data_IF_601051266760
#
_entry.id   IF_601051266760
#
_cell.length_a   1.000
_cell.length_b   1.000
_cell.length_c   1.000
_cell.angle_alpha   90.00
_cell.angle_beta   90.00
_cell.angle_gamma   90.00
#
_symmetry.space_group_name_H-M   'P 1'
#
loop_
_entity.id
_entity.type
_entity.pdbx_description
1 polymer ?
#
# COMPACT_ATOMS: atom_id res chain seq x y z
N UNK A 1 -25.41 20.60 -16.48
CA UNK A 1 -24.33 20.24 -16.93
C UNK A 1 -24.48 18.59 -16.23
N UNK A 2 -24.83 17.61 -17.60
CA UNK A 2 -25.42 16.49 -16.92
C UNK A 2 -24.13 15.35 -17.01
N UNK A 3 -23.88 14.65 -15.94
CA UNK A 3 -22.64 13.83 -16.20
C UNK A 3 -23.33 12.34 -17.33
N UNK A 4 -22.42 12.82 -18.17
CA UNK A 4 -22.21 11.73 -19.16
C UNK A 4 -21.82 10.07 -19.23
N UNK A 5 -22.63 9.52 -20.38
CA UNK A 5 -23.02 7.81 -19.62
C UNK A 5 -21.96 7.40 -19.23
N UNK A 6 -20.75 7.38 -20.28
CA UNK A 6 -19.16 7.00 -20.08
C UNK A 6 -18.68 7.15 -18.98
N UNK A 7 -18.92 8.11 -18.05
CA UNK A 7 -18.02 7.83 -16.43
C UNK A 7 -19.01 6.74 -15.40
N UNK A 8 -20.23 6.08 -16.15
CA UNK A 8 -20.49 5.17 -15.55
C UNK A 8 -19.88 4.00 -15.63
N UNK A 9 -19.43 3.79 -16.81
CA UNK A 9 -18.87 2.31 -17.42
C UNK A 9 -17.89 2.04 -16.87
N UNK A 10 -16.80 3.23 -16.95
CA UNK A 10 -15.37 3.03 -16.29
C UNK A 10 -15.74 2.62 -14.79
N UNK A 11 -16.26 3.16 -14.04
CA UNK A 11 -16.73 3.19 -12.58
C UNK A 11 -17.46 1.49 -11.95
N UNK A 12 -17.51 0.80 -12.91
CA UNK A 12 -17.92 -0.63 -12.81
C UNK A 12 -16.82 -1.77 -13.54
N UNK A 13 -15.93 -1.26 -14.22
CA UNK A 13 -14.54 -2.13 -14.66
C UNK A 13 -13.74 -2.12 -13.60
N UNK A 14 -13.55 -0.90 -12.90
CA UNK A 14 -12.52 -0.63 -11.73
C UNK A 14 -13.37 -1.17 -10.40
N UNK A 15 -14.22 -1.56 -10.34
CA UNK A 15 -14.86 -1.83 -8.87
C UNK A 15 -15.55 -3.62 -9.12
N UNK A 16 -15.18 -3.96 -10.14
CA UNK A 16 -15.37 -5.70 -10.85
C UNK A 16 -13.93 -5.93 -10.04
N UNK A 17 -13.04 -5.52 -10.83
CA UNK A 17 -11.52 -6.07 -10.54
C UNK A 17 -11.32 -6.41 -8.91
N UNK A 18 -11.83 -5.56 -8.29
CA UNK A 18 -11.53 -5.23 -7.15
C UNK A 18 -12.26 -6.26 -6.20
N UNK A 19 -13.37 -6.93 -6.34
CA UNK A 19 -14.26 -7.84 -5.70
C UNK A 19 -13.57 -8.98 -5.43
N UNK A 20 -12.85 -8.98 -6.93
CA UNK A 20 -12.36 -10.63 -7.11
C UNK A 20 -11.16 -10.28 -6.45
N UNK A 21 -10.20 -9.49 -6.23
CA UNK A 21 -9.03 -9.23 -5.49
C UNK A 21 -8.74 -9.38 -4.08
N UNK A 22 -10.14 -8.11 -3.89
CA UNK A 22 -10.69 -8.66 -2.62
C UNK A 22 -11.10 -10.10 -1.86
N UNK A 23 -11.50 -10.93 -2.58
CA UNK A 23 -11.84 -11.83 -2.29
C UNK A 23 -11.32 -13.11 -2.09
N UNK A 24 -9.91 -12.82 -3.27
CA UNK A 24 -8.49 -13.72 -2.96
C UNK A 24 -7.96 -13.39 -1.52
N UNK A 25 -7.74 -11.91 -1.58
CA UNK A 25 -6.97 -11.58 -0.62
C UNK A 25 -7.63 -12.08 1.04
N UNK A 26 -8.92 -11.94 1.09
CA UNK A 26 -9.74 -12.87 2.11
C UNK A 26 -9.19 -14.50 2.39
N UNK A 27 -9.31 -14.93 1.26
CA UNK A 27 -8.90 -16.61 1.36
C UNK A 27 -7.55 -16.37 1.27
N UNK A 28 -6.47 -15.61 1.23
CA UNK A 28 -5.06 -15.41 1.49
C UNK A 28 -5.05 -15.51 2.95
N UNK A 29 -5.46 -14.40 3.62
CA UNK A 29 -4.93 -13.83 4.92
C UNK A 29 -6.43 -15.20 5.96
N UNK A 30 -7.34 -16.07 5.73
CA UNK A 30 -7.56 -16.47 6.09
C UNK A 30 -6.79 -17.93 6.10
N UNK A 31 -6.12 -18.23 5.21
CA UNK A 31 -4.96 -19.81 4.81
C UNK A 31 -4.30 -19.48 5.98
N UNK A 32 -3.14 -18.23 6.31
CA UNK A 32 -2.59 -17.59 7.25
C UNK A 32 -2.80 -17.72 8.40
N UNK A 33 -4.23 -17.22 9.02
CA UNK A 33 -4.65 -17.66 10.14
C UNK A 33 -4.53 -19.10 10.27
N UNK A 34 -4.98 -19.76 9.61
CA UNK A 34 -5.39 -20.93 10.03
C UNK A 34 -3.97 -21.88 10.47
N UNK A 35 -2.94 -21.77 9.61
CA UNK A 35 -0.99 -22.13 9.59
C UNK A 35 -0.69 -21.53 10.69
N UNK A 36 -1.41 -20.40 11.25
CA UNK A 36 -0.30 -20.06 12.64
C UNK A 36 -1.35 -20.68 14.07
N UNK A 37 -2.67 -20.89 13.63
CA UNK A 37 -3.21 -21.89 14.45
C UNK A 37 -3.07 -22.90 15.06
N UNK A 38 -2.40 -23.58 13.95
CA UNK A 38 -1.84 -25.38 13.89
C UNK A 38 -0.40 -24.94 14.00
N UNK A 39 0.21 -23.99 14.10
CA UNK A 39 1.65 -23.74 14.73
C UNK A 39 1.29 -23.50 15.79
N UNK A 40 0.61 -22.63 16.70
CA UNK A 40 0.95 -22.26 17.91
C UNK A 40 -0.12 -22.87 18.84
N UNK A 41 -0.88 -24.04 18.57
CA UNK A 41 -1.58 -24.29 19.19
C UNK A 41 -1.62 -26.25 19.19
N UNK A 42 -1.17 -26.74 17.84
CA UNK A 42 -0.68 -27.94 17.65
C UNK A 42 0.66 -28.49 17.69
N UNK A 43 1.57 -27.60 16.72
CA UNK A 43 2.72 -27.55 16.54
C UNK A 43 2.67 -28.08 15.35
N UNK A 44 3.54 -27.97 14.21
CA UNK A 44 3.34 -28.36 12.69
C UNK A 44 4.06 -29.41 12.48
N UNK A 45 4.93 -29.94 13.09
CA UNK A 45 5.62 -31.28 13.16
C UNK A 45 4.44 -32.31 13.49
N UNK A 46 3.79 -32.11 15.13
CA UNK A 46 3.10 -32.93 15.27
C UNK A 46 1.68 -33.04 14.65
N UNK A 47 1.33 -32.15 13.61
CA UNK A 47 0.35 -31.81 12.95
C UNK A 47 -0.15 -32.53 11.75
N UNK A 48 1.83 -32.83 11.17
CA UNK A 48 1.81 -33.44 10.13
C UNK A 48 2.35 -35.04 10.16
N UNK A 49 2.40 -35.55 11.61
CA UNK A 49 2.87 -36.92 11.90
C UNK A 49 1.28 -37.43 12.29
N UNK A 50 0.69 -36.62 12.85
CA UNK A 50 -0.77 -36.82 13.06
C UNK A 50 -1.76 -37.02 12.07
N UNK A 51 -1.45 -36.34 10.44
CA UNK A 51 -2.18 -36.52 9.70
C UNK A 51 -1.09 -37.97 8.67
N UNK A 52 -0.16 -38.40 8.97
CA UNK A 52 0.36 -39.30 8.43
C UNK A 52 -0.03 -40.82 8.71
N UNK A 53 -0.52 -40.85 9.72
CA UNK A 53 -1.19 -41.90 10.78
C UNK A 53 -1.93 -42.16 10.03
N UNK A 54 -3.05 -41.17 9.26
CA UNK A 54 -4.25 -41.94 8.12
C UNK A 54 -4.07 -43.12 7.88
N UNK A 55 -2.48 -42.41 6.76
CA UNK A 55 -2.13 -43.52 5.59
C UNK A 55 -1.37 -44.62 5.58
N UNK A 56 -1.51 -44.60 7.20
CA UNK A 56 0.30 -45.96 8.00
C UNK A 56 -1.17 -46.58 8.61
N UNK A 57 -2.17 -46.23 9.42
CA UNK A 57 -3.35 -47.17 9.27
C UNK A 57 -3.15 -48.21 8.53
N UNK A 58 -3.27 -49.78 9.52
CA UNK A 58 -3.06 -50.87 9.24
C UNK A 58 -4.75 -51.23 7.87
N UNK A 59 -5.29 -50.90 8.16
CA UNK A 59 -7.14 -51.33 7.32
C UNK A 59 -6.68 -50.31 5.99
N UNK A 60 -6.26 -49.01 6.26
CA UNK A 60 -5.87 -47.96 5.08
C UNK A 60 -5.60 -48.66 3.63
N UNK A 61 -4.45 -49.50 3.57
CA UNK A 61 -3.93 -50.14 2.90
C UNK A 61 -5.16 -51.67 1.45
N UNK A 62 -6.14 -51.86 2.58
CA UNK A 62 -6.95 -53.30 2.54
C UNK A 62 -8.09 -52.29 2.04
N UNK A 63 -8.78 -51.20 2.87
CA UNK A 63 -9.54 -50.13 2.15
C UNK A 63 -9.47 -49.69 0.72
N UNK A 64 -8.15 -49.35 0.25
CA UNK A 64 -7.92 -48.59 -0.82
C UNK A 64 -7.99 -49.22 -1.78
N UNK A 65 -7.78 -50.72 -1.60
CA UNK A 65 -7.66 -51.42 -3.03
C UNK A 65 -8.74 -52.28 -3.09
N UNK A 66 -9.73 -52.10 -2.17
CA UNK A 66 -11.02 -52.78 -2.27
C UNK A 66 -12.34 -52.09 -2.66
N UNK A 67 -12.46 -51.70 -3.70
CA UNK A 67 -13.91 -50.76 -4.01
C UNK A 67 -15.16 -51.36 -3.65
N UNK A 68 -15.54 -52.87 -3.28
CA UNK A 68 -16.61 -53.56 -3.09
C UNK A 68 -16.33 -54.15 -1.57
N UNK A 69 -17.51 -53.58 -0.78
CA UNK A 69 -17.82 -53.59 0.43
C UNK A 69 -17.71 -55.10 0.86
N UNK A 70 -16.87 -55.75 1.99
CA UNK A 70 -16.77 -57.34 1.43
C UNK A 70 -15.78 -57.60 3.36
N UNK A 71 -16.76 -57.21 4.31
CA UNK A 71 -16.45 -57.05 5.31
C UNK A 71 -16.39 -58.75 5.90
N UNK A 72 -15.37 -58.95 6.59
CA UNK A 72 -15.14 -60.33 7.72
C UNK A 72 -15.01 -59.82 9.28
N UNK A 73 -14.84 -58.66 9.33
CA UNK A 73 -14.64 -58.13 11.02
C UNK A 73 -15.39 -57.01 11.17
N UNK A 74 -16.17 -56.35 12.09
CA UNK A 74 -16.29 -54.59 12.17
C UNK A 74 -15.33 -53.67 11.78
N UNK A 75 -13.64 -54.48 12.16
CA UNK A 75 -12.58 -53.47 12.12
C UNK A 75 -12.70 -53.02 10.40
N UNK A 76 -13.31 -54.44 9.74
CA UNK A 76 -12.85 -53.88 8.01
C UNK A 76 -14.03 -52.79 7.66
N UNK A 77 -14.53 -52.35 8.22
CA UNK A 77 -15.89 -51.04 8.43
C UNK A 77 -14.94 -49.66 8.62
N UNK A 78 -14.22 -49.77 9.46
CA UNK A 78 -13.64 -48.59 9.78
C UNK A 78 -13.39 -47.57 8.47
N UNK A 79 -12.48 -47.98 7.76
CA UNK A 79 -12.46 -46.82 6.92
C UNK A 79 -12.75 -47.69 5.05
N UNK A 80 -13.53 -46.53 4.35
CA UNK A 80 -14.20 -46.64 2.62
C UNK A 80 -12.94 -46.79 2.08
N UNK A 81 -13.42 -47.00 1.10
CA UNK A 81 -12.51 -47.02 -0.34
C UNK A 81 -12.20 -45.51 -1.30
N UNK A 82 -13.35 -45.39 -1.06
CA UNK A 82 -14.17 -43.18 -1.57
C UNK A 82 -13.06 -42.99 -0.54
N UNK A 83 -13.05 -42.44 0.51
CA UNK A 83 -12.54 -42.03 1.56
C UNK A 83 -10.76 -42.06 1.27
N UNK A 84 -10.27 -43.34 1.25
CA UNK A 84 -8.96 -43.51 1.18
C UNK A 84 -8.22 -43.11 -0.20
N UNK A 85 -9.14 -42.92 -0.75
CA UNK A 85 -8.73 -42.42 -2.26
C UNK A 85 -8.61 -40.83 -2.17
N UNK A 86 -10.17 -40.34 -1.61
CA UNK A 86 -9.51 -38.61 -1.50
C UNK A 86 -8.48 -38.38 -0.72
N UNK A 87 -8.61 -39.35 0.08
CA UNK A 87 -7.39 -38.75 1.33
C UNK A 87 -5.62 -38.77 0.38
N UNK A 88 -5.42 -39.66 -0.54
CA UNK A 88 -4.46 -40.26 -0.94
C UNK A 88 -4.45 -38.60 -1.97
N UNK A 89 -4.80 -38.38 -2.48
CA UNK A 89 -5.41 -36.92 -3.52
C UNK A 89 -4.80 -35.67 -2.60
N UNK A 90 -5.50 -35.64 -1.71
CA UNK A 90 -5.60 -34.25 -1.02
C UNK A 90 -4.03 -34.17 -0.12
N UNK A 91 -3.89 -35.47 0.78
CA UNK A 91 -2.81 -35.44 2.02
C UNK A 91 -1.67 -34.66 1.20
N UNK A 92 -0.89 -34.79 0.00
CA UNK A 92 0.06 -33.98 -0.61
C UNK A 92 -0.46 -32.71 -1.06
N UNK A 93 -1.49 -32.52 -1.14
CA UNK A 93 -2.13 -30.94 -0.83
C UNK A 93 -1.60 -29.84 0.12
N UNK A 94 -2.63 -30.89 1.01
CA UNK A 94 -2.08 -30.30 2.84
C UNK A 94 -1.23 -30.04 3.04
N UNK A 95 -0.17 -31.31 3.02
CA UNK A 95 1.15 -30.87 3.38
C UNK A 95 2.16 -29.89 2.68
N UNK A 96 1.91 -29.49 1.42
CA UNK A 96 2.40 -28.81 0.68
C UNK A 96 1.38 -26.91 1.73
N UNK A 97 0.14 -26.87 1.61
CA UNK A 97 -0.07 -25.88 1.57
C UNK A 97 -0.35 -25.35 3.31
N UNK A 98 0.09 -26.54 4.02
CA UNK A 98 0.55 -25.70 5.63
C UNK A 98 1.51 -25.99 5.95
N UNK A 99 3.12 -26.53 4.99
CA UNK A 99 4.27 -26.19 4.52
C UNK A 99 4.63 -25.29 4.15
N UNK A 100 3.62 -24.17 3.19
CA UNK A 100 4.10 -23.01 2.41
C UNK A 100 4.40 -22.21 3.56
N UNK A 101 5.54 -21.87 3.75
CA UNK A 101 6.44 -20.77 4.20
C UNK A 101 5.42 -19.16 4.52
N UNK A 102 4.83 -19.03 5.26
CA UNK A 102 4.36 -17.43 5.50
C UNK A 102 5.36 -16.79 5.03
N UNK A 103 5.25 -16.03 4.07
CA UNK A 103 6.56 -14.78 4.00
C UNK A 103 6.36 -13.87 4.66
N UNK A 104 5.97 -13.61 5.93
CA UNK A 104 5.57 -13.20 7.19
C UNK A 104 6.11 -13.91 8.72
N UNK A 105 6.98 -14.22 8.51
CA UNK A 105 8.21 -14.15 9.76
C UNK A 105 9.45 -13.61 9.98
N UNK A 106 9.90 -12.38 9.96
CA UNK A 106 10.44 -11.90 10.65
C UNK A 106 10.86 -11.90 12.14
N UNK A 107 11.91 -13.46 12.77
CA UNK A 107 12.43 -13.13 13.39
C UNK A 107 13.05 -14.39 14.06
N UNK A 108 14.25 -14.54 13.75
CA UNK A 108 15.37 -14.91 14.51
C UNK A 108 15.31 -17.10 14.69
N UNK A 109 16.01 -17.02 14.09
CA UNK A 109 16.71 -18.50 13.88
C UNK A 109 16.85 -19.18 12.66
N UNK A 110 18.25 -19.68 12.40
CA UNK A 110 18.63 -19.47 10.67
C UNK A 110 18.15 -20.43 10.29
N UNK A 111 17.34 -20.56 8.54
CA UNK A 111 16.98 -21.50 7.91
C UNK A 111 17.55 -21.58 6.93
N UNK A 112 18.82 -22.33 6.26
CA UNK A 112 19.15 -22.25 4.61
C UNK A 112 18.21 -21.86 3.74
N UNK A 113 17.98 -20.67 3.58
CA UNK A 113 16.94 -20.04 2.44
C UNK A 113 18.00 -20.87 0.99
N UNK A 114 17.13 -21.44 0.14
CA UNK A 114 17.78 -22.01 -1.32
C UNK A 114 18.50 -20.44 -2.19
N UNK A 115 19.78 -20.88 -2.36
CA UNK A 115 20.40 -19.77 -3.15
C UNK A 115 19.65 -18.77 -4.31
N UNK A 116 18.72 -19.36 -4.86
CA UNK A 116 17.65 -18.19 -5.57
C UNK A 116 16.77 -17.46 -4.84
N UNK A 117 16.21 -17.69 -3.35
CA UNK A 117 15.48 -17.08 -2.75
C UNK A 117 16.29 -16.26 -2.16
N UNK A 118 17.48 -15.86 -2.03
CA UNK A 118 18.57 -15.23 -1.43
C UNK A 118 19.19 -14.20 -2.32
N UNK A 119 19.06 -14.75 -3.81
CA UNK A 119 19.31 -13.64 -4.85
C UNK A 119 18.32 -12.89 -4.93
N UNK A 120 16.90 -13.81 -5.09
CA UNK A 120 15.71 -12.79 -4.88
C UNK A 120 15.28 -11.48 -3.76
N UNK A 121 15.89 -11.91 -2.43
CA UNK A 121 15.58 -11.63 -1.37
C UNK A 121 16.38 -10.26 -1.40
N UNK A 122 17.85 -10.24 -1.94
CA UNK A 122 18.98 -9.45 -2.24
C UNK A 122 18.11 -8.13 -3.10
N UNK A 123 17.70 -8.67 -4.24
CA UNK A 123 17.34 -7.53 -5.53
C UNK A 123 15.90 -7.13 -5.05
N UNK A 124 15.38 -7.34 -3.87
CA UNK A 124 14.07 -6.90 -3.25
C UNK A 124 14.83 -5.84 -2.19
N UNK A 125 15.71 -6.04 -1.44
CA UNK A 125 16.56 -5.15 -0.74
C UNK A 125 17.13 -4.36 -1.08
N UNK A 126 18.04 -3.85 -2.36
CA UNK A 126 18.57 -2.83 -3.13
C UNK A 126 17.32 -2.53 -3.90
N UNK A 127 16.37 -2.60 -4.16
CA UNK A 127 15.22 -2.11 -5.15
C UNK A 127 14.52 -0.84 -3.71
N UNK A 128 14.53 -1.55 -2.48
CA UNK A 128 13.68 -1.30 -0.95
C UNK A 128 14.98 0.48 -1.40
N UNK A 129 15.84 0.21 -0.85
CA UNK A 129 17.11 0.58 -0.86
C UNK A 129 16.90 2.11 -2.03
N UNK A 130 16.87 1.70 -3.14
CA UNK A 130 16.91 2.65 -4.14
C UNK A 130 15.57 3.18 -3.95
N UNK A 131 14.88 3.06 -3.74
CA UNK A 131 13.34 3.89 -3.51
C UNK A 131 13.41 4.39 -2.65
N UNK A 132 14.12 4.19 -1.17
CA UNK A 132 14.19 4.76 -0.10
C UNK A 132 15.11 6.12 -0.17
N UNK A 133 16.56 5.94 -1.31
CA UNK A 133 17.35 7.11 -1.56
C UNK A 133 16.34 8.02 -2.32
N UNK A 134 15.32 7.62 -3.75
CA UNK A 134 14.81 8.30 -4.29
C UNK A 134 14.20 9.17 -3.49
N UNK A 135 13.07 8.61 -2.61
CA UNK A 135 12.14 9.18 -2.05
C UNK A 135 12.94 10.08 -0.57
N UNK A 136 14.23 9.98 -0.31
CA UNK A 136 14.94 11.13 0.68
C UNK A 136 15.48 12.35 -0.46
N UNK A 137 16.05 11.68 -1.90
CA UNK A 137 16.21 13.07 -2.51
C UNK A 137 14.98 13.97 -3.28
N UNK A 138 13.65 13.61 -2.88
CA UNK A 138 12.87 14.37 -3.67
C UNK A 138 12.41 14.79 -2.53
N UNK A 139 12.40 14.87 -0.93
CA UNK A 139 11.83 15.00 0.36
C UNK A 139 12.94 16.29 -0.13
N UNK A 140 14.36 16.28 -0.21
CA UNK A 140 15.32 17.33 -0.15
C UNK A 140 15.45 18.36 -1.26
N UNK A 141 14.91 17.83 -2.09
CA UNK A 141 14.39 18.92 -3.40
C UNK A 141 13.27 19.82 -3.04
N UNK A 142 12.00 18.88 -2.39
CA UNK A 142 11.10 19.77 -2.09
C UNK A 142 11.40 20.79 -0.70
N UNK A 143 12.16 20.53 -0.23
CA UNK A 143 12.32 21.50 0.91
C UNK A 143 13.01 22.52 0.85
N UNK A 144 14.14 22.28 -0.22
CA UNK A 144 14.42 23.45 -1.12
C UNK A 144 14.03 24.37 -1.79
N UNK A 145 12.62 23.58 -2.76
CA UNK A 145 11.90 24.54 -3.30
C UNK A 145 10.73 25.28 -2.13
N UNK A 146 10.26 24.57 -1.40
CA UNK A 146 9.63 25.80 -0.32
C UNK A 146 10.79 26.59 0.31
N UNK A 147 12.00 26.46 0.68
CA UNK A 147 12.57 27.26 1.09
C UNK A 147 12.57 28.50 0.27
N UNK A 148 13.40 28.43 -0.57
CA UNK A 148 12.87 29.28 -2.19
C UNK A 148 11.50 29.75 -2.20
N UNK A 149 10.64 28.94 -2.30
CA UNK A 149 9.38 29.77 -2.37
C UNK A 149 8.45 30.47 -1.09
N UNK A 150 9.34 30.76 0.29
CA UNK A 150 8.86 31.59 0.99
C UNK A 150 9.77 32.74 0.80
N UNK A 151 11.02 32.28 0.47
CA UNK A 151 12.07 33.70 0.46
C UNK A 151 11.18 34.83 -0.85
N UNK A 152 11.29 34.03 -1.71
CA UNK A 152 10.63 34.63 -3.03
C UNK A 152 9.19 35.67 -2.71
N UNK A 153 8.49 34.71 -1.93
CA UNK A 153 6.78 35.37 -1.32
C UNK A 153 7.30 36.69 -0.36
N UNK A 154 8.30 36.63 0.40
CA UNK A 154 8.73 37.49 1.58
C UNK A 154 8.91 38.50 0.57
N UNK A 155 10.03 38.31 -0.63
CA UNK A 155 10.82 39.77 -1.93
C UNK A 155 9.59 40.08 -2.14
N UNK A 156 8.46 39.88 -2.54
CA UNK A 156 7.10 40.06 -2.97
C UNK A 156 6.72 41.17 -2.22
N UNK A 157 6.75 40.55 -1.03
CA UNK A 157 5.74 41.32 0.12
C UNK A 157 6.18 42.70 0.02
N UNK A 158 8.27 42.50 0.85
CA UNK A 158 8.80 43.80 0.63
C UNK A 158 8.73 44.67 -0.71
N UNK A 159 8.48 44.23 -1.46
CA UNK A 159 8.57 45.06 -3.38
C UNK A 159 7.15 46.03 -3.30
N UNK A 160 6.19 45.26 -2.68
CA UNK A 160 4.80 45.51 -2.63
C UNK A 160 4.55 46.69 -1.82
N UNK A 161 5.37 46.42 -0.56
CA UNK A 161 5.12 47.39 -0.11
C UNK A 161 6.13 48.82 -0.01
N UNK A 162 7.22 48.84 -0.57
CA UNK A 162 7.87 49.57 -0.96
C UNK A 162 6.98 50.33 -2.38
N UNK A 163 6.19 49.75 -3.41
CA UNK A 163 5.92 49.99 -4.41
C UNK A 163 4.74 50.76 -3.82
N UNK A 164 3.83 50.79 -2.76
CA UNK A 164 2.92 51.70 -1.84
C UNK A 164 3.41 52.86 -1.34
N UNK A 165 4.52 52.32 -0.52
CA UNK A 165 5.01 53.45 0.02
C UNK A 165 5.49 55.01 -1.15
N UNK A 166 6.22 54.56 -2.37
CA UNK A 166 6.20 55.30 -3.45
C UNK A 166 5.01 55.75 -4.11
N UNK A 167 3.85 54.83 -3.96
CA UNK A 167 2.75 55.24 -4.72
C UNK A 167 1.92 56.32 -3.47
N UNK A 168 1.96 56.94 -2.61
CA UNK A 168 1.30 57.92 -1.52
C UNK A 168 2.36 58.28 -1.64
N UNK A 169 3.68 58.46 -1.54
CA UNK A 169 4.43 59.41 -1.70
C UNK A 169 4.73 60.76 -3.27
N UNK A 170 4.09 59.80 -3.81
CA UNK A 170 3.84 60.25 -5.48
C UNK A 170 2.70 61.10 -5.30
N UNK A 171 1.43 60.80 -4.56
CA UNK A 171 0.26 60.96 -4.42
C UNK A 171 0.12 62.58 -3.71
N UNK A 172 0.97 62.59 -2.68
CA UNK A 172 1.37 63.80 -1.57
C UNK A 172 2.21 64.89 -2.67
N UNK A 173 3.60 64.17 -3.01
CA UNK A 173 4.09 65.36 -3.99
C UNK A 173 3.37 66.06 -5.15
N UNK A 174 1.95 64.92 -5.63
CA UNK A 174 1.17 65.65 -6.90
C UNK A 174 0.25 66.85 -5.82
N UNK A 175 -0.19 66.64 -4.79
CA UNK A 175 -1.23 67.25 -4.21
C UNK A 175 -0.28 68.54 -3.56
N UNK A 176 1.03 68.42 -3.68
CA UNK A 176 2.00 69.66 -3.23
C UNK A 176 2.17 70.60 -4.03
N UNK A 177 2.43 70.38 -5.50
CA UNK A 177 2.19 70.59 -6.52
C UNK A 177 1.66 71.36 -7.09
N UNK A 178 0.08 70.37 -6.97
CA UNK A 178 -1.47 71.50 -7.10
C UNK A 178 -1.29 72.53 -6.40
N UNK A 179 -1.24 72.49 -4.80
CA UNK A 179 -1.38 73.70 -4.19
C UNK A 179 -0.40 74.65 -4.30
N UNK A 180 0.68 74.34 -4.87
CA UNK A 180 1.79 75.01 -4.95
C UNK A 180 1.56 76.25 -6.06
N UNK A 181 0.58 75.72 -7.30
CA UNK A 181 -0.10 76.31 -8.38
C UNK A 181 -1.37 76.92 -7.99
N UNK A 182 -1.84 76.24 -7.35
CA UNK A 182 -3.34 76.93 -6.74
C UNK A 182 -2.60 79.19 -5.79
N UNK A 183 -1.43 78.70 -5.43
CA UNK A 183 -1.60 79.37 -4.52
C UNK A 183 -0.53 80.46 -4.80
N UNK A 184 0.30 80.12 -6.05
CA UNK A 184 0.43 81.03 -7.23
C UNK A 184 -0.30 81.77 -7.78
N UNK A 185 -0.65 80.93 -8.43
CA UNK A 185 -2.18 81.40 -9.29
C UNK A 185 -3.05 82.52 -8.46
N UNK A 186 -3.67 82.28 -7.18
CA UNK A 186 -4.22 83.05 -6.55
C UNK A 186 -3.11 84.39 -6.35
N UNK A 187 -1.83 84.37 -6.01
CA UNK A 187 -1.23 85.59 -5.22
C UNK A 187 -1.19 86.59 -6.44
N UNK A 188 -0.65 85.90 -7.97
CA UNK A 188 -0.58 86.49 -9.26
C UNK A 188 -1.63 87.31 -9.37
N UNK A 189 -2.90 86.83 -8.93
CA UNK A 189 -4.74 87.08 -9.20
C UNK A 189 -4.34 88.38 -8.46
N UNK A 190 -4.40 88.24 -7.17
CA UNK A 190 -3.89 89.43 -6.14
C UNK A 190 -3.37 90.59 -6.29
N UNK A 191 -1.72 89.96 -6.61
CA UNK A 191 -0.74 91.00 -7.68
C UNK A 191 -1.37 92.11 -8.82
N UNK A 192 -2.26 91.57 -9.81
CA UNK A 192 -3.06 92.58 -10.32
C UNK A 192 -4.54 93.29 -10.18
N UNK A 193 -4.80 93.26 -8.59
CA UNK A 193 -5.93 93.71 -8.72
C UNK A 193 -6.06 95.15 -7.77
N UNK A 194 -4.65 95.71 -7.79
CA UNK A 194 -4.40 97.12 -7.35
C UNK A 194 -3.77 98.15 -8.59
#
# INVERSE_FOLDING_TARGET
MAPTIENYKITNYLFRDNSASIDHLFELNFQEDLRQLIAKRIGLEIYLDKLSEVSRHENYSTAFKQPQLRPRTPNDLLLDHEFCRLFKALEGMIIKAVNANSASGIANGGMDLSSSDNALVMQYKDLIREQDNKLRELEQENQVLRHENRTLTQQNEELNSSMGQLRDQNMILRAQVGRQGIVLDVAISSKYML
#
